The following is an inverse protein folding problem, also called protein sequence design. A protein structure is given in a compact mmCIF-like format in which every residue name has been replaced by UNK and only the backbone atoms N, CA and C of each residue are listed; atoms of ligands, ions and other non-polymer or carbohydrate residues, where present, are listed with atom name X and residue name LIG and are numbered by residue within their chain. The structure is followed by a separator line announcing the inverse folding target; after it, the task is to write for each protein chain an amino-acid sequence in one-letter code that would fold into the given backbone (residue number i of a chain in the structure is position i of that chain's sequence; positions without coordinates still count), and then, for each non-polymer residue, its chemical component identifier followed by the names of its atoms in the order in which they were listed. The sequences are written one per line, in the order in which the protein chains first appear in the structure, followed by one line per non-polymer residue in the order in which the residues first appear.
data_IF_576595806098
#
_entry.id   IF_576595806098
#
_cell.length_a   1.000
_cell.length_b   1.000
_cell.length_c   1.000
_cell.angle_alpha   90.00
_cell.angle_beta   90.00
_cell.angle_gamma   90.00
#
_symmetry.space_group_name_H-M   'P 1'
#
loop_
_entity.id
_entity.type
_entity.pdbx_description
1 polymer ?
#
# COMPACT_ATOMS: atom_id res chain seq x y z
N UNK A 1 0.05 37.24 15.35
CA UNK A 1 -0.52 36.47 14.64
C UNK A 1 -1.18 35.50 14.98
N UNK A 2 -1.21 35.06 16.43
CA UNK A 2 -2.48 34.49 16.93
C UNK A 2 -4.33 35.04 16.20
N UNK A 3 -4.39 36.02 15.66
CA UNK A 3 -5.45 36.95 15.12
C UNK A 3 -5.39 35.81 14.01
N UNK A 4 -4.02 35.96 12.64
CA UNK A 4 -4.46 35.50 11.60
C UNK A 4 -4.31 34.09 11.81
N UNK A 5 -3.87 33.54 12.59
CA UNK A 5 -4.22 31.75 12.43
C UNK A 5 -5.73 31.30 13.10
N UNK A 6 -6.24 32.34 13.67
CA UNK A 6 -7.99 31.83 13.92
C UNK A 6 -8.57 32.61 13.11
N UNK A 7 -8.18 33.64 11.89
CA UNK A 7 -8.91 33.81 10.60
C UNK A 7 -8.37 33.43 9.61
N UNK A 8 -7.45 32.28 9.17
CA UNK A 8 -6.74 30.95 8.43
C UNK A 8 -8.01 30.18 8.84
N UNK A 9 -8.00 29.84 10.04
CA UNK A 9 -8.82 28.65 10.83
C UNK A 9 -10.25 28.53 10.14
N UNK A 10 -10.58 29.93 10.78
CA UNK A 10 -11.92 29.55 10.71
C UNK A 10 -12.25 30.03 8.80
N UNK A 11 -11.44 31.11 8.02
CA UNK A 11 -11.76 30.74 6.51
C UNK A 11 -11.52 29.18 6.49
N UNK A 12 -10.96 28.45 6.38
CA UNK A 12 -10.28 26.97 6.44
C UNK A 12 -11.68 25.91 6.57
N UNK A 13 -11.87 26.28 7.64
CA UNK A 13 -13.56 25.76 8.39
C UNK A 13 -14.78 26.25 7.64
N UNK A 14 -14.76 27.53 7.09
CA UNK A 14 -15.75 27.89 6.45
C UNK A 14 -15.85 27.37 4.81
N UNK A 15 -14.49 27.73 4.22
CA UNK A 15 -14.38 26.65 3.17
C UNK A 15 -14.94 25.06 2.54
N UNK A 16 -14.94 24.25 3.88
CA UNK A 16 -15.16 23.35 4.29
C UNK A 16 -16.74 22.81 4.67
N UNK A 17 -16.82 23.74 5.18
CA UNK A 17 -18.38 24.27 5.24
C UNK A 17 -18.83 23.92 4.57
N UNK A 18 -18.63 24.81 3.04
CA UNK A 18 -18.79 25.31 2.06
C UNK A 18 -19.05 24.07 1.29
N UNK A 19 -17.98 23.25 0.98
CA UNK A 19 -18.08 22.12 0.51
C UNK A 19 -18.56 20.97 0.88
N UNK A 20 -19.65 21.37 2.48
CA UNK A 20 -20.68 20.21 3.33
C UNK A 20 -21.94 20.68 2.75
N UNK A 21 -22.19 21.85 1.93
CA UNK A 21 -23.35 22.60 2.02
C UNK A 21 -23.96 22.33 0.08
N UNK A 22 -22.96 21.30 -0.75
CA UNK A 22 -23.21 21.14 -1.99
C UNK A 22 -22.99 19.69 -1.71
N UNK A 23 -23.95 19.52 -0.60
CA UNK A 23 -23.82 17.39 -0.86
C UNK A 23 -24.86 17.70 -0.04
N UNK A 24 -26.30 17.72 -0.68
CA UNK A 24 -27.58 17.09 -0.27
C UNK A 24 -28.00 17.09 -1.12
N UNK A 25 -27.80 16.89 -2.38
CA UNK A 25 -29.07 15.90 -3.71
C UNK A 25 -29.44 14.52 -3.28
N UNK A 26 -30.37 14.12 -3.29
CA UNK A 26 -31.26 12.92 -2.69
C UNK A 26 -30.66 11.73 -3.49
N UNK A 27 -29.45 11.12 -2.86
CA UNK A 27 -29.09 10.17 -3.43
C UNK A 27 -29.88 8.94 -3.87
N UNK A 28 -30.51 8.47 -4.90
CA UNK A 28 -31.14 7.16 -5.47
C UNK A 28 -30.19 6.35 -4.80
N UNK A 29 -30.29 5.92 -3.48
CA UNK A 29 -29.06 4.41 -3.09
C UNK A 29 -29.62 3.11 -3.87
N UNK A 30 -29.09 3.31 -5.26
CA UNK A 30 -29.25 1.99 -5.48
C UNK A 30 -27.58 2.04 -6.38
N UNK A 31 -26.55 1.74 -5.39
CA UNK A 31 -25.42 1.19 -5.06
C UNK A 31 -25.41 0.20 -6.62
N UNK A 32 -24.55 0.43 -7.99
CA UNK A 32 -24.27 -0.54 -8.59
C UNK A 32 -23.53 -1.60 -8.53
N UNK A 33 -24.20 -2.66 -7.77
CA UNK A 33 -23.58 -3.84 -7.42
C UNK A 33 -22.61 -4.09 -8.77
N UNK A 34 -20.88 -4.03 -8.40
CA UNK A 34 -20.19 -4.70 -9.44
C UNK A 34 -20.41 -5.91 -9.56
N UNK A 35 -20.42 -6.08 -11.06
CA UNK A 35 -20.76 -7.51 -11.02
C UNK A 35 -19.77 -8.47 -10.83
N UNK A 36 -19.87 -9.58 -10.32
CA UNK A 36 -18.54 -10.10 -9.39
C UNK A 36 -17.78 -11.02 -10.61
N UNK A 37 -16.75 -11.51 -10.25
CA UNK A 37 -15.72 -11.79 -10.75
C UNK A 37 -15.99 -12.86 -11.23
N UNK A 38 -16.04 -12.83 -13.07
CA UNK A 38 -16.50 -13.69 -14.16
C UNK A 38 -16.20 -15.57 -13.50
N UNK A 39 -17.12 -16.09 -13.47
CA UNK A 39 -17.10 -17.51 -12.96
C UNK A 39 -15.82 -18.03 -14.05
N UNK A 40 -15.08 -18.98 -13.58
CA UNK A 40 -14.32 -19.94 -14.06
C UNK A 40 -15.06 -20.57 -15.21
N UNK A 41 -14.65 -20.63 -16.09
CA UNK A 41 -15.15 -21.82 -16.91
C UNK A 41 -15.56 -22.40 -16.79
N UNK A 42 -17.18 -23.52 -17.27
CA UNK A 42 -17.82 -24.35 -16.78
C UNK A 42 -16.49 -25.55 -17.67
N UNK A 43 -16.53 -26.61 -16.27
CA UNK A 43 -15.92 -28.19 -16.62
C UNK A 43 -16.60 -28.30 -18.05
N UNK A 44 -15.36 -29.34 -19.01
CA UNK A 44 -16.37 -29.94 -19.96
C UNK A 44 -17.08 -30.87 -19.67
N UNK A 45 -18.28 -30.77 -20.58
CA UNK A 45 -19.50 -31.98 -20.46
C UNK A 45 -19.08 -33.56 -19.99
N UNK A 46 -19.30 -33.81 -19.38
CA UNK A 46 -19.40 -35.74 -19.21
C UNK A 46 -19.47 -36.25 -20.93
N UNK A 47 -18.44 -36.66 -21.29
CA UNK A 47 -18.37 -37.85 -22.30
C UNK A 47 -19.94 -38.70 -22.23
N UNK A 48 -20.57 -38.68 -23.61
CA UNK A 48 -21.51 -39.11 -24.00
C UNK A 48 -21.79 -40.54 -23.45
N UNK A 49 -22.79 -40.94 -23.02
CA UNK A 49 -23.33 -42.51 -22.53
C UNK A 49 -22.90 -43.30 -23.93
N UNK A 50 -22.29 -44.32 -23.41
CA UNK A 50 -22.38 -45.31 -24.30
C UNK A 50 -23.44 -45.90 -24.85
N UNK A 51 -23.52 -46.00 -26.26
CA UNK A 51 -24.88 -47.02 -27.11
C UNK A 51 -25.41 -47.59 -26.10
N UNK A 52 -26.81 -47.61 -26.02
CA UNK A 52 -27.40 -49.32 -25.90
C UNK A 52 -27.23 -50.06 -26.77
N UNK A 53 -26.87 -51.69 -25.80
CA UNK A 53 -26.67 -52.79 -26.64
C UNK A 53 -27.92 -53.26 -27.96
N UNK A 54 -27.67 -54.04 -28.84
CA UNK A 54 -28.55 -54.63 -29.97
C UNK A 54 -29.64 -55.35 -29.01
N UNK A 55 -30.73 -55.27 -29.36
CA UNK A 55 -31.77 -56.53 -29.11
C UNK A 55 -31.42 -57.67 -29.68
N UNK A 56 -31.40 -58.24 -28.69
CA UNK A 56 -30.97 -60.08 -29.21
C UNK A 56 -32.25 -60.75 -30.30
N UNK A 57 -31.60 -61.17 -31.09
CA UNK A 57 -32.52 -61.85 -31.95
C UNK A 57 -33.59 -62.75 -32.33
N UNK A 58 -35.06 -62.81 -32.21
CA UNK A 58 -35.89 -64.08 -31.88
C UNK A 58 -35.64 -64.97 -32.29
N UNK A 59 -35.85 -66.23 -31.39
CA UNK A 59 -35.89 -67.63 -31.26
C UNK A 59 -36.34 -68.06 -32.46
N UNK A 60 -35.50 -68.68 -33.56
CA UNK A 60 -36.79 -69.51 -35.00
C UNK A 60 -37.26 -70.29 -34.42
N UNK A 61 -38.73 -71.22 -35.66
CA UNK A 61 -39.36 -71.81 -35.16
C UNK A 61 -38.72 -73.20 -35.28
N UNK A 62 -39.13 -74.21 -34.20
CA UNK A 62 -39.24 -75.33 -34.30
C UNK A 62 -39.34 -76.09 -35.65
N UNK A 63 -38.56 -77.09 -36.66
CA UNK A 63 -38.88 -77.29 -37.24
C UNK A 63 -39.23 -78.48 -37.31
N UNK A 64 -39.84 -79.39 -38.29
CA UNK A 64 -41.09 -80.50 -38.59
C UNK A 64 -39.64 -82.03 -38.79
N UNK A 65 -40.43 -83.04 -38.29
CA UNK A 65 -39.20 -84.21 -38.38
C UNK A 65 -39.68 -84.98 -40.40
N UNK A 66 -38.41 -85.16 -40.45
CA UNK A 66 -37.93 -86.05 -41.93
C UNK A 66 -36.67 -87.33 -41.33
N UNK A 67 -36.63 -88.63 -42.05
CA UNK A 67 -36.45 -89.71 -41.97
C UNK A 67 -34.83 -89.50 -41.90
N UNK A 68 -34.15 -90.57 -41.04
CA UNK A 68 -32.49 -91.45 -41.23
C UNK A 68 -31.79 -90.62 -42.80
N UNK A 69 -30.32 -90.12 -42.54
CA UNK A 69 -29.55 -90.70 -42.79
C UNK A 69 -27.99 -89.89 -41.92
N UNK A 70 -26.93 -90.47 -41.76
CA UNK A 70 -26.13 -90.30 -41.15
C UNK A 70 -24.80 -89.38 -41.90
N UNK A 71 -24.27 -87.95 -41.66
CA UNK A 71 -23.17 -87.78 -41.37
C UNK A 71 -23.29 -86.49 -40.73
N UNK A 72 -22.77 -86.12 -39.97
CA UNK A 72 -21.99 -84.83 -39.03
C UNK A 72 -22.30 -83.70 -39.29
N UNK A 73 -23.10 -82.99 -38.43
CA UNK A 73 -23.27 -81.58 -38.35
C UNK A 73 -21.74 -80.73 -38.50
N UNK A 74 -21.30 -79.86 -39.04
CA UNK A 74 -19.87 -79.13 -38.80
C UNK A 74 -20.44 -78.02 -38.12
N UNK A 75 -19.27 -76.97 -37.16
CA UNK A 75 -19.41 -75.99 -36.15
C UNK A 75 -20.35 -74.89 -36.24
N UNK A 76 -21.55 -74.63 -35.85
CA UNK A 76 -22.18 -73.39 -35.94
C UNK A 76 -21.04 -72.20 -36.53
N UNK A 77 -21.28 -71.28 -37.70
CA UNK A 77 -20.72 -69.68 -37.62
C UNK A 77 -20.53 -69.02 -36.94
N UNK A 78 -19.36 -68.71 -36.87
CA UNK A 78 -18.75 -67.69 -36.09
C UNK A 78 -19.76 -65.83 -36.09
N UNK A 79 -20.07 -66.01 -35.17
CA UNK A 79 -20.80 -64.73 -35.10
C UNK A 79 -20.16 -64.03 -35.68
N UNK A 80 -21.06 -62.58 -36.38
CA UNK A 80 -20.70 -61.63 -37.48
C UNK A 80 -19.93 -60.60 -36.91
N UNK A 81 -18.93 -59.87 -37.35
CA UNK A 81 -18.94 -58.89 -36.49
C UNK A 81 -19.41 -57.71 -36.16
N UNK A 82 -18.74 -57.01 -34.73
CA UNK A 82 -19.83 -55.72 -34.26
C UNK A 82 -19.54 -54.87 -35.29
N UNK A 83 -20.82 -53.77 -35.41
CA UNK A 83 -21.30 -52.72 -36.26
C UNK A 83 -20.16 -52.10 -36.10
N UNK A 84 -19.95 -50.74 -36.75
CA UNK A 84 -19.29 -49.48 -36.48
C UNK A 84 -19.45 -49.11 -35.67
N UNK A 85 -18.45 -48.41 -35.16
CA UNK A 85 -18.66 -47.20 -33.72
C UNK A 85 -19.38 -45.92 -34.29
N UNK A 86 -20.47 -45.61 -33.75
CA UNK A 86 -21.23 -44.31 -33.94
C UNK A 86 -20.12 -43.15 -34.15
N UNK A 87 -20.68 -42.43 -34.98
CA UNK A 87 -19.65 -40.75 -34.91
C UNK A 87 -19.88 -40.41 -34.19
N UNK A 88 -18.45 -39.17 -34.07
CA UNK A 88 -18.45 -38.73 -32.70
C UNK A 88 -19.00 -37.53 -32.35
N UNK A 89 -19.56 -36.98 -31.74
CA UNK A 89 -20.72 -35.88 -31.68
C UNK A 89 -19.99 -34.63 -32.11
N UNK A 90 -20.58 -33.87 -32.47
CA UNK A 90 -19.62 -32.41 -32.88
C UNK A 90 -18.79 -31.32 -31.58
N UNK A 91 -18.08 -30.67 -31.87
CA UNK A 91 -17.66 -30.71 -30.64
C UNK A 91 -18.23 -28.94 -30.69
N UNK A 92 -18.84 -28.33 -29.10
CA UNK A 92 -20.06 -27.86 -28.87
C UNK A 92 -19.25 -26.31 -29.43
N UNK A 93 -19.77 -24.75 -30.21
CA UNK A 93 -19.19 -24.13 -29.96
C UNK A 93 -18.33 -23.23 -28.88
N UNK A 94 -17.05 -22.55 -29.95
CA UNK A 94 -16.15 -21.84 -29.13
C UNK A 94 -17.03 -20.47 -28.28
N UNK A 95 -16.88 -20.62 -26.94
CA UNK A 95 -17.12 -19.01 -26.26
C UNK A 95 -17.33 -17.82 -26.71
N UNK A 96 -18.15 -17.05 -26.44
CA UNK A 96 -17.62 -15.57 -27.13
C UNK A 96 -16.77 -14.76 -26.87
N UNK A 97 -15.58 -13.99 -27.53
CA UNK A 97 -15.05 -13.29 -26.98
C UNK A 97 -15.25 -12.02 -26.10
N UNK A 98 -14.42 -12.08 -25.32
CA UNK A 98 -14.68 -10.95 -24.11
C UNK A 98 -15.10 -9.85 -24.84
N UNK A 99 -15.96 -8.91 -24.19
CA UNK A 99 -15.62 -7.35 -24.54
C UNK A 99 -14.59 -6.41 -24.48
N UNK A 100 -14.10 -5.75 -25.82
CA UNK A 100 -12.86 -4.86 -25.19
C UNK A 100 -12.79 -4.13 -24.39
N UNK A 101 -11.97 -3.55 -23.48
CA UNK A 101 -11.73 -2.88 -22.46
C UNK A 101 -12.55 -1.58 -22.99
N UNK A 102 -13.38 -0.79 -22.05
CA UNK A 102 -13.61 0.64 -22.98
C UNK A 102 -12.74 1.51 -22.51
N UNK A 103 -12.14 2.35 -23.67
CA UNK A 103 -10.93 3.60 -23.50
C UNK A 103 -11.37 4.70 -22.29
N UNK A 104 -12.94 4.74 -22.85
CA UNK A 104 -13.45 6.22 -21.88
C UNK A 104 -13.34 5.91 -20.47
N UNK A 105 -13.13 4.58 -19.94
CA UNK A 105 -12.76 4.24 -18.75
C UNK A 105 -11.20 4.03 -18.27
N UNK A 106 -10.71 3.80 -19.31
CA UNK A 106 -9.03 4.00 -19.22
C UNK A 106 -8.28 5.55 -19.14
N UNK A 107 -9.32 6.39 -20.59
CA UNK A 107 -8.92 8.05 -20.30
C UNK A 107 -9.53 8.47 -18.58
N UNK A 108 -10.97 8.14 -17.94
CA UNK A 108 -11.41 8.86 -17.02
C UNK A 108 -10.59 8.52 -15.85
N UNK A 109 -10.02 6.95 -15.69
CA UNK A 109 -8.65 6.99 -14.31
C UNK A 109 -7.68 7.65 -14.69
N UNK A 110 -7.07 8.01 -16.16
CA UNK A 110 -5.91 8.55 -16.32
C UNK A 110 -6.18 10.23 -15.81
N UNK A 111 -7.43 10.79 -16.09
CA UNK A 111 -7.61 12.24 -15.81
C UNK A 111 -7.82 11.95 -14.03
N UNK A 112 -8.38 10.97 -13.38
CA UNK A 112 -8.49 11.32 -11.51
C UNK A 112 -6.82 11.09 -11.31
N UNK A 113 -5.95 10.12 -11.67
CA UNK A 113 -4.86 10.51 -11.47
C UNK A 113 -3.92 11.21 -11.81
N UNK A 114 -4.20 12.29 -12.41
CA UNK A 114 -3.89 13.98 -13.19
C UNK A 114 -4.20 14.94 -11.51
N UNK A 115 -5.10 14.41 -11.30
CA UNK A 115 -6.07 15.57 -10.37
C UNK A 115 -5.87 15.02 -9.35
N UNK A 116 -5.60 14.07 -8.94
CA UNK A 116 -4.93 13.58 -7.27
C UNK A 116 -3.57 13.97 -7.36
N UNK A 117 -2.69 13.86 -8.55
CA UNK A 117 -1.32 14.22 -8.36
C UNK A 117 -1.06 15.79 -7.94
N UNK A 118 -1.76 16.52 -8.76
CA UNK A 118 -2.12 18.20 -8.57
C UNK A 118 -3.05 18.32 -7.23
N UNK A 119 -3.25 17.89 -6.80
CA UNK A 119 -4.00 18.03 -5.02
C UNK A 119 -2.90 17.58 -4.08
N UNK A 120 -2.11 16.75 -4.46
CA UNK A 120 -1.24 15.96 -3.87
C UNK A 120 -0.11 17.08 -3.70
N UNK A 121 0.11 17.53 -4.87
CA UNK A 121 1.33 18.84 -4.73
C UNK A 121 0.95 19.93 -4.15
N UNK A 122 -0.58 20.29 -4.50
CA UNK A 122 -1.10 21.88 -3.53
C UNK A 122 -0.84 21.71 -1.98
N UNK A 123 -1.23 20.47 -1.73
CA UNK A 123 -1.49 19.95 -0.29
C UNK A 123 0.23 19.75 0.60
N UNK A 124 1.56 19.86 -0.17
CA UNK A 124 2.93 19.25 0.40
C UNK A 124 3.28 20.54 0.17
N UNK A 125 2.75 21.69 -0.75
CA UNK A 125 3.07 23.03 -0.59
C UNK A 125 2.50 23.82 0.88
N UNK A 126 1.52 23.45 1.02
CA UNK A 126 0.50 23.81 2.10
C UNK A 126 1.22 23.21 3.60
N UNK A 127 1.28 22.18 3.79
CA UNK A 127 1.62 21.36 5.07
C UNK A 127 3.22 21.98 4.99
N UNK A 128 4.30 22.07 3.91
CA UNK A 128 5.34 22.68 4.28
C UNK A 128 5.93 23.91 4.61
N UNK A 129 4.60 24.80 5.15
CA UNK A 129 4.91 25.91 5.50
C UNK A 129 4.98 25.54 7.22
N UNK A 130 4.50 24.16 7.41
CA UNK A 130 4.52 24.46 9.15
C UNK A 130 4.68 22.94 9.78
N UNK A 131 4.73 21.85 8.92
CA UNK A 131 4.83 20.14 9.55
C UNK A 131 6.30 19.74 8.90
N UNK A 132 6.26 20.13 7.68
CA UNK A 132 7.31 19.69 7.06
C UNK A 132 8.15 19.85 6.34
N UNK A 133 9.60 20.20 5.77
CA UNK A 133 10.32 20.18 5.17
C UNK A 133 11.13 18.65 4.26
N UNK A 134 10.49 19.29 3.08
CA UNK A 134 11.27 18.18 2.48
C UNK A 134 13.19 18.22 1.73
N UNK A 135 14.13 17.71 2.18
CA UNK A 135 15.30 17.64 2.14
C UNK A 135 15.90 16.58 0.86
N UNK A 136 16.12 16.89 -0.43
CA UNK A 136 16.73 15.86 -0.85
C UNK A 136 15.37 14.77 -1.04
N UNK A 137 15.77 13.31 -0.66
CA UNK A 137 14.92 12.06 -0.82
C UNK A 137 14.70 12.08 0.45
N UNK A 138 14.08 12.95 1.90
CA UNK A 138 13.61 12.63 3.18
C UNK A 138 13.16 14.21 3.57
N UNK A 139 11.98 13.56 4.69
CA UNK A 139 11.31 14.51 4.62
C UNK A 139 12.01 15.06 6.35
N UNK A 140 11.95 16.05 6.69
CA UNK A 140 11.84 16.68 7.99
C UNK A 140 10.44 16.60 8.49
N UNK A 141 9.96 16.41 9.58
CA UNK A 141 8.96 16.86 10.27
C UNK A 141 8.93 17.27 11.67
N UNK A 142 7.19 17.76 12.31
CA UNK A 142 7.41 18.30 13.28
C UNK A 142 5.78 18.61 13.28
N UNK A 143 5.01 18.05 14.40
CA UNK A 143 3.16 18.26 14.57
C UNK A 143 3.24 18.57 16.14
N UNK A 144 4.47 19.84 16.42
CA UNK A 144 4.12 20.35 17.68
C UNK A 144 4.29 19.14 19.34
N UNK A 145 4.47 18.01 18.84
CA UNK A 145 4.89 16.73 19.71
C UNK A 145 5.91 17.76 20.89
N UNK A 146 5.95 17.22 22.17
CA UNK A 146 6.98 17.90 23.24
C UNK A 146 7.17 16.27 24.19
N UNK A 147 8.36 15.93 24.28
CA UNK A 147 8.84 14.97 25.05
C UNK A 147 10.42 15.31 25.39
N UNK A 148 10.45 13.70 26.59
CA UNK A 148 12.14 13.59 26.59
C UNK A 148 12.33 12.92 25.36
N UNK A 149 13.99 12.91 25.28
CA UNK A 149 14.70 12.29 24.43
C UNK A 149 13.84 10.87 23.78
N UNK A 150 14.13 10.17 25.09
CA UNK A 150 13.51 8.17 24.74
C UNK A 150 12.03 8.43 24.06
N UNK A 151 10.92 9.07 24.38
CA UNK A 151 10.01 9.51 24.30
C UNK A 151 10.24 10.06 22.54
N UNK A 152 10.98 11.00 22.18
CA UNK A 152 10.97 11.24 20.52
C UNK A 152 11.46 10.09 20.13
N UNK A 153 12.46 8.97 20.43
CA UNK A 153 12.84 7.94 19.69
C UNK A 153 12.19 6.88 19.52
N UNK A 154 11.01 6.72 20.66
CA UNK A 154 9.75 6.01 20.11
C UNK A 154 8.77 6.61 19.23
N UNK A 155 8.23 7.76 20.00
CA UNK A 155 7.44 8.48 18.54
C UNK A 155 7.88 8.14 17.13
N UNK A 156 9.75 8.71 16.93
CA UNK A 156 9.79 8.75 15.50
C UNK A 156 9.44 7.69 14.58
N UNK A 157 9.92 6.37 15.76
CA UNK A 157 9.89 4.83 14.88
C UNK A 157 8.65 4.50 15.05
N UNK A 158 7.59 5.00 15.89
CA UNK A 158 6.60 4.47 15.33
C UNK A 158 5.50 5.07 14.57
N UNK A 159 6.24 6.08 13.91
CA UNK A 159 6.11 7.07 12.65
C UNK A 159 6.59 6.63 11.29
N UNK A 160 7.64 5.25 11.73
CA UNK A 160 8.07 5.24 10.37
C UNK A 160 9.20 5.54 10.36
N UNK A 161 9.60 6.67 10.75
CA UNK A 161 10.97 7.04 10.70
C UNK A 161 11.82 7.24 11.56
N UNK A 162 13.10 7.95 11.98
CA UNK A 162 13.63 7.98 12.90
C UNK A 162 13.68 9.76 13.52
N UNK A 163 14.42 9.94 14.46
CA UNK A 163 14.97 11.34 15.29
C UNK A 163 15.49 11.72 14.16
N UNK A 164 15.18 12.93 13.59
CA UNK A 164 15.83 14.07 12.93
C UNK A 164 17.45 14.21 13.02
N UNK A 165 18.39 13.71 12.22
CA UNK A 165 19.45 14.17 11.64
C UNK A 165 20.25 14.79 10.93
N UNK A 166 20.44 15.84 10.97
CA UNK A 166 21.12 16.84 9.81
C UNK A 166 22.74 16.10 10.04
N UNK A 167 22.94 15.95 8.46
CA UNK A 167 23.84 14.58 7.58
C UNK A 167 25.13 15.81 7.20
N UNK A 168 24.33 17.22 6.86
CA UNK A 168 25.36 18.14 6.48
C UNK A 168 24.54 19.32 6.34
N UNK A 169 25.28 20.36 6.27
CA UNK A 169 25.39 22.10 6.54
C UNK A 169 23.60 22.02 5.86
N UNK A 170 23.95 22.13 4.86
CA UNK A 170 22.58 22.41 3.74
C UNK A 170 20.94 21.40 4.72
N UNK A 171 21.35 20.25 5.07
CA UNK A 171 20.00 19.83 5.63
C UNK A 171 20.21 20.64 7.34
N UNK A 172 21.06 21.25 7.78
CA UNK A 172 21.15 21.79 9.31
C UNK A 172 20.27 22.98 9.14
N UNK A 173 20.15 23.91 8.02
CA UNK A 173 19.91 24.94 7.49
C UNK A 173 18.44 24.49 6.87
N UNK A 174 18.15 23.66 6.45
CA UNK A 174 16.62 23.53 6.13
C UNK A 174 15.95 22.84 7.41
N UNK A 175 16.67 21.97 8.39
CA UNK A 175 15.78 21.84 9.31
C UNK A 175 15.59 23.07 10.38
N UNK A 176 16.70 23.91 10.52
CA UNK A 176 16.44 25.52 11.27
C UNK A 176 15.14 26.14 10.22
N UNK A 177 14.99 26.35 8.82
CA UNK A 177 13.65 26.64 8.53
C UNK A 177 12.56 26.29 9.20
N UNK A 178 12.34 24.67 9.28
CA UNK A 178 10.99 24.26 9.99
C UNK A 178 11.27 24.65 11.42
N UNK A 179 12.33 24.47 12.03
CA UNK A 179 12.29 25.16 13.58
C UNK A 179 11.58 26.28 13.35
N UNK A 180 12.38 27.27 12.77
CA UNK A 180 11.46 29.03 12.37
C UNK A 180 10.20 28.84 12.11
N UNK A 181 9.65 28.13 11.15
CA UNK A 181 8.58 28.27 10.32
C UNK A 181 7.01 27.53 11.50
N UNK A 182 7.43 26.42 12.35
CA UNK A 182 6.76 25.83 13.10
C UNK A 182 6.74 26.87 14.57
N UNK A 183 7.83 27.82 14.88
CA UNK A 183 7.64 28.24 15.86
C UNK A 183 8.27 27.71 17.24
N UNK A 184 9.36 26.63 16.86
CA UNK A 184 9.97 26.34 17.79
C UNK A 184 11.20 26.92 18.77
N UNK A 185 12.06 28.00 17.67
CA UNK A 185 13.14 28.38 17.70
C UNK A 185 13.25 28.52 19.57
N UNK A 186 12.44 29.19 20.28
CA UNK A 186 13.09 29.16 21.73
C UNK A 186 12.86 28.17 22.66
N UNK A 187 12.70 26.71 22.00
CA UNK A 187 12.14 25.78 22.76
C UNK A 187 13.31 24.61 22.18
N UNK A 188 14.44 25.16 21.62
CA UNK A 188 15.42 23.78 21.90
C UNK A 188 15.12 22.67 21.49
N UNK A 189 14.61 21.79 20.40
CA UNK A 189 14.05 20.80 19.94
C UNK A 189 15.26 19.82 19.91
N UNK A 190 14.74 18.63 20.17
CA UNK A 190 15.81 17.30 19.98
C UNK A 190 16.42 17.11 18.68
N UNK A 191 17.62 16.95 18.65
CA UNK A 191 18.29 16.29 17.40
C UNK A 191 18.80 14.90 17.53
N UNK A 192 18.77 14.27 16.72
CA UNK A 192 18.92 12.57 16.58
C UNK A 192 20.60 11.95 17.27
N UNK A 193 21.37 12.83 17.98
CA UNK A 193 22.27 12.48 18.24
C UNK A 193 22.41 12.55 20.14
N UNK A 194 23.41 11.53 20.39
CA UNK A 194 23.50 10.98 21.92
C UNK A 194 25.11 10.72 22.30
N UNK A 195 25.54 10.70 23.74
CA UNK A 195 26.59 10.09 23.49
C UNK A 195 27.00 9.91 25.17
N UNK A 196 25.29 9.35 25.54
CA UNK A 196 25.05 8.60 26.74
C UNK A 196 25.70 7.10 27.07
N UNK A 197 26.01 6.56 25.88
CA UNK A 197 26.80 5.34 25.98
C UNK A 197 28.67 5.41 26.26
N UNK A 198 29.20 6.69 25.73
CA UNK A 198 30.37 6.85 25.89
C UNK A 198 30.58 8.33 26.29
N UNK A 199 30.62 8.90 27.10
CA UNK A 199 31.09 10.30 27.19
C UNK A 199 31.35 10.96 26.58
N UNK A 200 31.84 12.56 26.04
CA UNK A 200 32.46 12.96 25.19
C UNK A 200 32.21 12.68 23.80
N UNK A 201 31.55 11.32 23.37
CA UNK A 201 31.53 10.37 21.97
C UNK A 201 30.08 10.65 21.86
N UNK A 202 29.65 11.85 21.08
CA UNK A 202 28.57 11.24 20.37
C UNK A 202 28.53 10.77 19.17
N UNK A 203 27.20 10.34 18.75
CA UNK A 203 26.68 9.03 17.97
C UNK A 203 25.25 9.50 17.54
N UNK A 204 24.96 9.12 16.46
CA UNK A 204 23.69 8.64 15.97
C UNK A 204 22.62 8.08 17.14
N UNK A 205 21.32 7.88 16.79
CA UNK A 205 20.76 6.99 17.19
C UNK A 205 20.58 5.43 17.10
N UNK A 206 21.29 5.68 15.68
CA UNK A 206 22.14 4.05 15.66
C UNK A 206 23.03 3.72 15.64
N UNK A 207 23.83 4.43 16.41
CA UNK A 207 25.31 4.27 17.44
C UNK A 207 26.17 4.49 16.02
N UNK A 208 26.01 4.77 15.62
CA UNK A 208 27.20 5.45 14.15
C UNK A 208 28.09 6.79 14.20
N UNK A 209 28.89 6.51 14.10
CA UNK A 209 29.88 8.07 13.93
C UNK A 209 29.27 8.96 13.62
N UNK A 210 29.03 10.40 13.81
CA UNK A 210 29.07 11.73 13.20
C UNK A 210 29.53 11.81 12.14
N UNK A 211 28.90 12.05 10.96
CA UNK A 211 30.49 12.70 9.83
C UNK A 211 30.02 14.29 9.69
N UNK A 212 29.09 14.51 10.47
CA UNK A 212 28.85 16.19 10.29
C UNK A 212 28.15 16.80 11.72
N UNK A 213 28.96 17.89 12.40
CA UNK A 213 28.51 18.44 13.53
C UNK A 213 28.45 19.97 13.54
N UNK A 214 27.54 20.83 13.64
CA UNK A 214 27.53 21.94 14.14
C UNK A 214 27.19 22.53 15.34
N UNK A 215 28.11 22.21 16.19
CA UNK A 215 28.12 22.24 17.74
C UNK A 215 28.19 24.22 17.87
N UNK A 216 27.91 24.24 19.23
CA UNK A 216 28.14 26.03 19.19
C UNK A 216 29.39 25.89 19.39
N UNK A 217 29.84 27.83 19.86
CA UNK A 217 30.85 27.75 20.29
C UNK A 217 31.16 27.17 21.79
N UNK A 218 31.89 26.49 22.39
CA UNK A 218 32.28 25.86 23.26
C UNK A 218 31.29 24.31 23.22
N UNK A 219 30.35 24.12 22.88
CA UNK A 219 29.92 22.81 22.83
C UNK A 219 29.95 21.41 22.02
N UNK A 220 30.03 20.81 22.60
CA UNK A 220 29.64 19.64 23.82
C UNK A 220 30.25 20.05 25.26
N UNK A 221 29.77 20.71 26.27
CA UNK A 221 30.25 21.16 27.90
C UNK A 221 29.93 20.09 28.60
N UNK A 222 28.96 19.46 28.56
CA UNK A 222 28.54 18.67 29.55
C UNK A 222 28.43 18.77 30.79
N UNK A 223 27.47 20.28 30.62
CA UNK A 223 26.99 20.93 31.71
C UNK A 223 26.69 20.04 33.29
N UNK A 224 27.52 20.39 33.78
CA UNK A 224 27.20 19.40 35.22
C UNK A 224 27.18 17.77 35.11
N UNK A 225 27.51 17.20 34.13
CA UNK A 225 27.66 15.49 34.07
C UNK A 225 26.00 15.40 33.79
N UNK A 226 25.32 15.89 32.81
CA UNK A 226 24.31 15.67 32.48
C UNK A 226 23.56 16.11 31.09
N UNK A 227 24.39 16.22 30.14
CA UNK A 227 23.72 16.21 28.95
C UNK A 227 23.72 15.58 27.56
N UNK A 228 23.54 14.63 28.02
CA UNK A 228 23.78 13.34 27.07
C UNK A 228 23.09 13.35 25.69
N UNK A 229 22.51 14.43 25.16
CA UNK A 229 21.42 14.92 24.80
C UNK A 229 21.84 15.99 23.38
N UNK A 230 21.50 16.19 22.30
CA UNK A 230 22.00 17.30 21.00
C UNK A 230 20.47 17.78 20.91
N UNK A 231 20.68 19.05 21.22
CA UNK A 231 19.42 20.13 20.56
C UNK A 231 20.13 20.87 19.94
N UNK A 232 18.85 22.03 18.83
CA UNK A 232 19.18 23.06 17.71
C UNK A 232 18.69 24.13 18.60
N UNK A 233 19.42 24.92 18.70
CA UNK A 233 18.75 26.47 18.39
C UNK A 233 18.95 27.22 17.46
N UNK A 234 18.25 28.55 18.17
CA UNK A 234 17.69 29.30 17.25
C UNK A 234 18.94 30.27 16.18
N UNK A 235 20.12 29.88 16.44
CA UNK A 235 21.06 30.24 15.53
C UNK A 235 21.03 28.76 14.51
N UNK A 236 20.64 27.94 14.92
CA UNK A 236 21.04 26.70 13.92
C UNK A 236 22.04 25.74 14.62
N UNK A 237 22.96 26.41 15.59
CA UNK A 237 23.85 25.67 16.26
C UNK A 237 23.53 24.77 17.31
N UNK A 238 24.38 23.89 17.54
CA UNK A 238 23.23 22.84 18.47
C UNK A 238 24.36 22.60 19.67
N UNK A 239 23.48 22.48 20.41
CA UNK A 239 24.08 22.21 22.42
C UNK A 239 23.49 21.23 22.80
N UNK A 240 24.25 20.71 23.48
CA UNK A 240 24.08 19.34 24.08
C UNK A 240 23.09 19.53 25.59
N UNK A 241 22.36 18.65 26.28
CA UNK A 241 21.09 19.32 26.51
C UNK A 241 20.42 17.86 27.18
N UNK A 242 19.61 18.45 28.83
CA UNK A 242 19.92 16.86 29.33
C UNK A 242 18.77 16.00 28.94
N UNK A 243 18.44 14.88 28.32
CA UNK A 243 18.15 13.95 27.91
C UNK A 243 16.43 13.71 28.53
N UNK A 244 16.43 14.37 29.62
CA UNK A 244 15.26 14.19 30.39
C UNK A 244 14.41 15.72 30.13
N UNK A 245 14.48 16.57 29.55
CA UNK A 245 13.66 17.86 29.20
C UNK A 245 12.83 17.45 28.37
N UNK A 246 11.61 18.60 28.90
CA UNK A 246 10.59 18.52 27.83
C UNK A 246 10.87 19.17 26.74
N UNK A 247 11.52 18.34 25.45
CA UNK A 247 11.26 19.58 23.84
C UNK A 247 10.59 19.00 22.85
N UNK A 248 10.56 20.06 22.10
CA UNK A 248 10.19 19.45 20.63
C UNK A 248 10.60 18.48 20.32
N UNK A 249 10.05 17.29 19.60
CA UNK A 249 10.05 16.30 18.77
C UNK A 249 10.20 16.32 17.06
N UNK A 250 11.42 16.22 16.64
CA UNK A 250 11.24 15.85 15.20
C UNK A 250 11.48 14.58 14.58
N UNK A 251 11.02 14.57 13.65
CA UNK A 251 11.65 13.28 13.08
C UNK A 251 12.16 13.67 11.50
N UNK A 252 12.76 12.41 10.99
CA UNK A 252 12.99 12.35 9.63
C UNK A 252 12.68 11.09 9.09
N UNK A 253 11.96 11.10 7.96
CA UNK A 253 11.26 10.06 6.98
C UNK A 253 12.16 10.16 5.75
N UNK A 254 12.19 9.00 5.47
CA UNK A 254 12.78 8.49 3.67
C UNK A 254 11.68 8.82 2.96
N UNK A 255 12.16 9.50 1.70
CA UNK A 255 11.21 9.16 0.63
C UNK A 255 11.48 8.51 -0.79
N UNK A 256 10.93 7.34 -0.64
CA UNK A 256 11.22 6.03 -0.95
C UNK A 256 10.53 5.94 -3.21
#
# INVERSE_FOLDING_TARGET
MALFKLFLGTLLLLQFALQLLDGAEPQNLNCPAYGGVPGTPGHNGLPGRDGRDGKDGAIGPKGEKGESGVSVQGPPGKAGPPGPAGEKGERGPTGSQGSPGSESVLESLKSEIQQLKAKIATFEKVASVGHFRQVGQKYYITDGVVGTFDQGLKFCKDFGGTMVFPRTSAENQALLKLVVSSGLSSKKPYIGVTDRETEGRFVNTEGKQLTFTNWGPGQPDDYKGLQDCGVIEDSGLWDDGSCGDIRPIMCEIDNK
#
